data_IF_076192245622
#
_entry.id   IF_076192245622
#
_cell.length_a   1.000
_cell.length_b   1.000
_cell.length_c   1.000
_cell.angle_alpha   90.00
_cell.angle_beta   90.00
_cell.angle_gamma   90.00
#
_symmetry.space_group_name_H-M   'P 1'
#
loop_
_entity.id
_entity.type
_entity.pdbx_description
1 polymer ?
#
# COMPACT_ATOMS: atom_id res chain seq x y z
N UNK A 1 -24.86 -34.89 0.10
CA UNK A 1 -23.41 -33.75 0.78
C UNK A 1 -22.48 -33.23 0.07
N UNK A 2 -22.57 -31.86 -0.15
CA UNK A 2 -21.75 -31.77 -1.27
C UNK A 2 -20.31 -30.80 -0.66
N UNK A 3 -19.31 -31.65 -1.08
CA UNK A 3 -17.83 -31.01 -0.50
C UNK A 3 -17.50 -29.78 -1.58
N UNK A 4 -17.56 -29.09 -1.24
CA UNK A 4 -16.98 -27.93 -1.58
C UNK A 4 -15.58 -27.38 -1.55
N UNK A 5 -14.67 -27.62 -2.00
CA UNK A 5 -13.35 -27.45 -2.11
C UNK A 5 -13.22 -25.78 -2.47
N UNK A 6 -13.02 -25.45 -1.57
CA UNK A 6 -12.36 -23.70 -1.48
C UNK A 6 -11.57 -23.51 -1.61
N UNK A 7 -10.93 -23.62 -2.90
CA UNK A 7 -9.29 -23.10 -3.70
C UNK A 7 -8.85 -22.10 -2.95
N UNK A 8 -8.06 -21.62 -2.38
CA UNK A 8 -7.48 -20.90 -1.03
C UNK A 8 -6.46 -20.21 -2.18
N UNK A 9 -6.66 -20.08 -3.68
CA UNK A 9 -5.15 -20.05 -4.19
C UNK A 9 -4.97 -18.91 -5.26
N UNK A 10 -5.96 -17.49 -4.03
CA UNK A 10 -5.47 -16.34 -4.91
C UNK A 10 -5.86 -15.03 -3.87
N UNK A 11 -4.92 -15.13 -2.72
CA UNK A 11 -4.51 -13.79 -2.48
C UNK A 11 -4.04 -12.67 -3.17
N UNK A 12 -4.96 -12.76 -4.05
CA UNK A 12 -5.00 -11.19 -5.00
C UNK A 12 -4.29 -9.98 -4.24
N UNK A 13 -3.74 -9.77 -4.03
CA UNK A 13 -3.60 -8.45 -2.98
C UNK A 13 -4.82 -7.11 -3.30
N UNK A 14 -5.44 -7.26 -2.67
CA UNK A 14 -6.59 -6.22 -3.05
C UNK A 14 -6.20 -4.99 -3.02
N UNK A 15 -6.73 -3.98 -4.31
CA UNK A 15 -6.65 -2.75 -4.20
C UNK A 15 -7.39 -1.95 -2.93
N UNK A 16 -6.50 -0.67 -2.43
CA UNK A 16 -7.49 -0.28 -1.92
C UNK A 16 -7.66 1.15 -1.57
N UNK A 17 -8.27 2.00 -1.05
CA UNK A 17 -7.90 3.51 -1.23
C UNK A 17 -7.50 3.88 0.55
N UNK A 18 -6.74 4.98 0.18
CA UNK A 18 -6.44 5.70 1.29
C UNK A 18 -6.20 7.20 0.84
N UNK A 19 -6.77 8.12 1.45
CA UNK A 19 -6.28 9.10 1.69
C UNK A 19 -6.89 10.06 0.32
N UNK A 20 -8.24 9.68 0.11
CA UNK A 20 -8.82 9.85 -1.40
C UNK A 20 -8.09 8.77 -2.74
N UNK A 21 -6.79 8.67 -2.49
CA UNK A 21 -5.98 7.67 -3.68
C UNK A 21 -6.18 5.94 -3.70
N UNK A 22 -6.32 5.84 -4.71
CA UNK A 22 -6.29 4.57 -5.05
C UNK A 22 -5.03 4.14 -4.81
N UNK A 23 -4.68 2.54 -4.08
CA UNK A 23 -3.60 2.15 -3.67
C UNK A 23 -3.74 0.66 -4.23
N UNK A 24 -2.73 0.77 -5.61
CA UNK A 24 -3.10 -0.70 -6.30
C UNK A 24 -1.73 -1.64 -5.68
N UNK A 25 -1.96 -2.92 -5.89
CA UNK A 25 -0.82 -3.69 -6.10
C UNK A 25 -0.21 -3.94 -7.54
N UNK A 26 1.11 -4.13 -7.51
CA UNK A 26 2.10 -3.73 -8.31
C UNK A 26 3.40 -4.92 -8.81
N UNK A 27 2.67 -5.93 -9.78
CA UNK A 27 3.92 -7.23 -9.26
C UNK A 27 4.30 -7.47 -7.84
N UNK A 28 5.16 -7.17 -7.61
CA UNK A 28 5.81 -7.70 -5.94
C UNK A 28 5.74 -6.54 -4.98
N UNK A 29 5.32 -5.45 -5.90
CA UNK A 29 5.11 -3.99 -5.03
C UNK A 29 3.17 -3.48 -4.82
N UNK A 30 3.62 -1.89 -4.35
CA UNK A 30 2.46 -1.63 -4.37
C UNK A 30 2.54 -0.06 -5.45
N UNK A 31 1.77 0.35 -5.78
CA UNK A 31 1.80 1.54 -6.68
C UNK A 31 0.45 2.50 -6.24
N UNK A 32 0.26 4.09 -6.48
CA UNK A 32 -0.23 4.77 -5.69
C UNK A 32 -0.73 5.52 -7.08
N UNK A 33 -1.60 6.14 -7.08
CA UNK A 33 -2.84 6.81 -8.30
C UNK A 33 -2.89 8.09 -7.66
N UNK A 34 -1.02 9.06 -7.78
CA UNK A 34 -0.91 10.25 -7.84
C UNK A 34 -0.11 10.68 -9.01
N UNK A 35 -0.76 11.57 -9.64
CA UNK A 35 -0.17 12.02 -10.97
C UNK A 35 1.71 12.19 -11.04
N UNK A 36 2.29 12.71 -9.78
CA UNK A 36 3.32 12.86 -9.61
C UNK A 36 4.22 11.86 -8.97
N UNK A 37 3.77 10.60 -8.73
CA UNK A 37 4.15 9.52 -7.65
C UNK A 37 4.34 8.10 -9.18
N UNK A 38 5.63 8.02 -9.49
CA UNK A 38 5.60 6.82 -10.13
C UNK A 38 6.68 5.39 -9.76
N UNK A 39 6.67 6.06 -8.35
CA UNK A 39 7.17 4.27 -7.18
C UNK A 39 6.43 3.47 -7.09
N UNK A 40 7.59 2.55 -7.04
CA UNK A 40 7.02 1.20 -6.64
C UNK A 40 7.63 0.89 -5.06
N UNK A 41 6.92 0.62 -4.27
CA UNK A 41 6.72 0.39 -2.46
C UNK A 41 6.55 -0.80 -2.17
N UNK A 42 7.49 -1.57 -1.36
CA UNK A 42 7.33 -2.60 -0.70
C UNK A 42 6.45 -2.68 -0.29
N UNK A 43 5.88 -2.09 0.44
CA UNK A 43 4.53 -2.81 1.50
C UNK A 43 3.73 -1.49 1.36
N UNK A 44 2.59 -2.39 1.62
CA UNK A 44 1.15 -1.15 1.65
C UNK A 44 1.81 0.36 2.68
N UNK A 45 2.73 -0.38 3.95
CA UNK A 45 3.10 0.88 5.01
C UNK A 45 3.79 1.41 4.25
N UNK A 46 4.85 1.57 3.36
CA UNK A 46 5.51 2.25 2.54
C UNK A 46 4.75 3.25 1.61
N UNK A 47 3.74 3.18 0.95
CA UNK A 47 3.05 3.58 0.14
C UNK A 47 2.18 4.56 0.75
N UNK A 48 1.73 3.94 2.12
CA UNK A 48 0.49 4.82 3.05
C UNK A 48 1.89 6.02 3.61
N UNK A 49 2.81 5.77 3.94
CA UNK A 49 3.66 6.61 4.25
C UNK A 49 3.87 7.87 3.51
N UNK A 50 4.58 7.32 2.27
CA UNK A 50 4.77 8.71 0.97
C UNK A 50 3.76 8.60 0.15
N UNK A 51 2.34 8.29 0.73
CA UNK A 51 0.98 9.17 0.38
C UNK A 51 1.01 10.50 1.27
N UNK A 52 1.58 10.02 2.92
CA UNK A 52 1.30 11.02 3.71
C UNK A 52 2.46 12.09 3.47
N UNK A 53 3.40 11.71 3.01
CA UNK A 53 4.93 12.72 2.55
C UNK A 53 4.43 13.79 2.00
N UNK A 54 3.88 12.77 0.70
CA UNK A 54 2.97 13.79 -0.35
C UNK A 54 2.06 14.87 -0.37
N UNK A 55 1.25 14.57 0.42
CA UNK A 55 -0.16 15.15 0.90
C UNK A 55 0.30 16.57 2.37
N UNK A 56 1.32 16.33 2.70
CA UNK A 56 1.99 17.75 3.47
C UNK A 56 1.60 17.50 4.68
N UNK A 57 1.60 15.97 5.28
CA UNK A 57 1.63 15.45 6.67
C UNK A 57 1.28 13.97 6.90
N UNK A 58 1.54 13.59 8.44
CA UNK A 58 0.96 12.83 8.65
C UNK A 58 -0.69 12.91 8.92
N UNK A 59 -1.64 12.25 8.72
CA UNK A 59 -3.11 12.39 8.90
C UNK A 59 -3.51 12.23 10.56
N UNK A 60 -3.70 13.02 11.08
CA UNK A 60 -3.85 13.58 12.68
C UNK A 60 -4.21 11.97 13.29
N UNK A 61 -3.16 11.33 13.41
CA UNK A 61 -3.70 9.35 14.32
C UNK A 61 -2.62 9.66 14.77
N UNK A 62 -3.05 10.05 16.70
CA UNK A 62 -2.42 10.12 17.75
C UNK A 62 -1.56 9.36 17.69
N UNK A 63 -0.88 8.28 17.34
CA UNK A 63 0.24 7.74 17.36
C UNK A 63 0.48 7.22 15.54
N UNK A 64 1.40 7.30 14.88
CA UNK A 64 2.02 6.38 14.08
C UNK A 64 2.43 5.13 14.30
N UNK A 65 2.09 4.24 13.63
CA UNK A 65 1.85 2.80 14.17
C UNK A 65 3.90 2.59 14.15
N UNK A 66 4.04 1.45 15.23
CA UNK A 66 5.56 1.50 15.19
C UNK A 66 5.99 0.47 14.16
N UNK A 67 5.08 -0.02 13.31
CA UNK A 67 5.15 -0.80 12.29
C UNK A 67 5.44 0.56 10.90
N UNK A 68 4.56 1.25 11.27
CA UNK A 68 5.20 2.40 9.81
C UNK A 68 6.44 3.06 10.10
N UNK A 69 6.90 3.13 11.26
CA UNK A 69 8.09 4.06 11.38
C UNK A 69 9.08 3.23 10.94
N UNK A 70 9.55 1.83 11.42
CA UNK A 70 10.03 0.84 11.34
C UNK A 70 10.36 0.37 9.38
N UNK A 71 8.88 0.46 8.95
CA UNK A 71 9.55 0.10 7.74
C UNK A 71 9.67 1.22 6.61
N UNK A 72 9.73 2.38 7.25
CA UNK A 72 10.22 3.94 6.71
C UNK A 72 9.19 3.36 5.02
N UNK A 73 9.81 4.52 4.22
CA UNK A 73 9.89 4.05 2.74
C UNK A 73 10.34 3.69 2.04
N UNK A 74 10.15 2.23 1.38
CA UNK A 74 10.87 1.69 1.05
C UNK A 74 10.82 1.34 -0.31
N UNK A 75 11.35 2.09 -1.45
CA UNK A 75 10.96 1.91 -3.30
C UNK A 75 11.61 0.70 -3.69
N UNK A 76 10.83 -0.29 -4.17
CA UNK A 76 11.47 -1.26 -5.11
C UNK A 76 11.87 -1.17 -6.35
N UNK A 77 11.47 -0.22 -6.87
CA UNK A 77 11.55 0.06 -8.42
C UNK A 77 10.64 1.67 -8.46
N UNK A 78 11.31 2.16 -9.70
CA UNK A 78 9.65 2.75 -10.43
C UNK A 78 9.04 1.96 -11.36
N UNK A 79 7.46 2.40 -12.36
CA UNK A 79 6.59 2.29 -13.39
C UNK A 79 7.43 3.23 -14.39
#
# INVERSE_FOLDING_TARGET
>A
MRITWKDSLAVTKKSFKYRKHLISPYKDGWIVDLPDDNNIYANQYCVKNAVDLALGGNESRKSISEKRIRYGIQIIGKK
#
